data_IF_222022011485
#
_entry.id   IF_222022011485
#
_cell.length_a   1.000
_cell.length_b   1.000
_cell.length_c   1.000
_cell.angle_alpha   90.00
_cell.angle_beta   90.00
_cell.angle_gamma   90.00
#
_symmetry.space_group_name_H-M   'P 1'
#
loop_
_entity.id
_entity.type
_entity.pdbx_description
1 polymer ?
#
# COMPACT_ATOMS: atom_id res chain seq x y z
N UNK A 1 -30.90 -18.46 69.07
CA UNK A 1 -30.94 -19.43 69.92
C UNK A 1 -30.34 -20.97 68.93
N UNK A 2 -29.34 -21.63 69.14
CA UNK A 2 -28.70 -23.07 68.93
C UNK A 2 -29.15 -23.66 67.18
N UNK A 3 -27.34 -22.90 66.72
CA UNK A 3 -26.24 -24.44 66.21
C UNK A 3 -26.66 -25.79 66.30
N UNK A 4 -25.88 -25.98 64.91
CA UNK A 4 -25.43 -27.30 65.02
C UNK A 4 -24.92 -27.55 63.33
N UNK A 5 -23.89 -27.25 62.83
CA UNK A 5 -22.46 -28.63 62.95
C UNK A 5 -23.73 -29.62 61.64
N UNK A 6 -22.75 -30.12 60.71
CA UNK A 6 -21.15 -30.46 60.57
C UNK A 6 -20.98 -31.13 59.28
N UNK A 7 -20.27 -30.32 58.16
CA UNK A 7 -19.26 -31.78 57.29
C UNK A 7 -18.68 -30.63 56.63
N UNK A 8 -17.01 -30.27 57.14
CA UNK A 8 -15.88 -31.16 56.53
C UNK A 8 -15.65 -31.41 55.22
N UNK A 9 -14.89 -30.10 54.28
CA UNK A 9 -13.35 -30.44 54.76
C UNK A 9 -13.09 -30.58 53.16
N UNK A 10 -12.42 -30.52 52.48
CA UNK A 10 -10.89 -30.81 51.32
C UNK A 10 -11.58 -31.77 50.22
N UNK A 11 -11.59 -31.56 49.11
CA UNK A 11 -10.65 -31.62 47.87
C UNK A 11 -10.73 -30.85 47.07
N UNK A 12 -9.21 -30.59 46.68
CA UNK A 12 -8.87 -30.10 44.93
C UNK A 12 -9.60 -28.96 44.13
N UNK A 13 -9.09 -28.11 44.39
CA UNK A 13 -7.86 -27.16 42.95
C UNK A 13 -7.54 -27.91 41.96
N UNK A 14 -8.57 -28.15 41.20
CA UNK A 14 -8.92 -28.45 39.54
C UNK A 14 -8.29 -27.13 38.91
N UNK A 15 -6.98 -26.65 39.06
CA UNK A 15 -6.64 -25.94 37.81
C UNK A 15 -6.77 -26.57 36.72
N UNK A 16 -7.70 -26.19 35.50
CA UNK A 16 -8.09 -26.13 33.90
C UNK A 16 -7.30 -24.93 33.52
N UNK A 17 -6.24 -24.95 33.44
CA UNK A 17 -4.77 -23.68 32.60
C UNK A 17 -5.23 -24.27 31.19
N UNK A 18 -6.29 -24.24 30.41
CA UNK A 18 -6.55 -24.11 29.14
C UNK A 18 -4.88 -23.66 28.55
N UNK A 19 -3.98 -24.32 28.55
CA UNK A 19 -3.15 -23.98 27.47
C UNK A 19 -3.32 -24.25 26.54
N UNK A 20 -4.16 -22.78 25.64
CA UNK A 20 -3.69 -22.71 24.28
C UNK A 20 -2.09 -22.30 24.08
N UNK A 21 -1.25 -23.27 23.37
CA UNK A 21 0.14 -22.79 23.05
C UNK A 21 -0.52 -22.40 21.64
N UNK A 22 -0.70 -21.18 21.39
CA UNK A 22 -0.43 -20.40 20.47
C UNK A 22 0.83 -20.66 19.68
N UNK A 23 0.46 -21.37 18.51
CA UNK A 23 1.79 -21.26 17.60
C UNK A 23 1.95 -20.13 16.95
N UNK A 24 2.63 -19.42 17.15
CA UNK A 24 2.96 -18.41 16.68
C UNK A 24 4.28 -18.79 15.14
N UNK A 25 2.86 -19.04 14.32
CA UNK A 25 3.70 -19.25 12.96
C UNK A 25 4.41 -17.92 12.40
N UNK A 26 5.60 -17.62 13.05
CA UNK A 26 6.07 -16.85 12.45
C UNK A 26 6.77 -17.07 10.90
N UNK A 27 5.49 -16.84 10.10
CA UNK A 27 6.36 -15.95 8.72
C UNK A 27 7.01 -15.46 8.50
N UNK A 28 8.55 -15.83 8.49
CA UNK A 28 9.79 -15.65 8.60
C UNK A 28 10.08 -15.32 7.35
N UNK A 29 9.65 -14.21 6.53
CA UNK A 29 9.71 -13.95 4.93
C UNK A 29 11.13 -13.19 5.08
N UNK A 30 11.97 -13.89 4.71
CA UNK A 30 13.59 -13.58 5.29
C UNK A 30 13.68 -12.32 4.26
N UNK A 31 14.55 -11.59 5.06
CA UNK A 31 15.23 -10.44 4.36
C UNK A 31 15.73 -10.60 2.97
N UNK A 32 15.60 -10.83 2.18
CA UNK A 32 16.12 -10.99 0.50
C UNK A 32 16.68 -9.92 0.17
N UNK A 33 18.05 -9.26 0.51
CA UNK A 33 18.17 -7.87 0.16
C UNK A 33 18.60 -7.54 -1.68
N UNK A 34 18.47 -8.74 -2.15
CA UNK A 34 18.36 -8.29 -3.55
C UNK A 34 17.23 -7.68 -4.22
N UNK A 35 16.13 -8.29 -4.05
CA UNK A 35 15.42 -7.85 -4.74
C UNK A 35 14.74 -6.50 -4.05
N UNK A 36 15.26 -6.09 -3.12
CA UNK A 36 15.17 -4.29 -2.56
C UNK A 36 15.81 -3.63 -3.28
N UNK A 37 17.36 -3.98 -3.42
CA UNK A 37 18.35 -3.45 -4.42
C UNK A 37 18.46 -3.45 -6.10
N UNK A 38 17.89 -4.59 -6.37
CA UNK A 38 17.32 -4.16 -7.73
C UNK A 38 16.00 -3.43 -8.24
N UNK A 39 15.07 -3.05 -7.01
CA UNK A 39 14.15 -2.86 -7.38
C UNK A 39 14.47 -0.80 -7.38
N UNK A 40 15.34 -0.90 -6.20
CA UNK A 40 15.96 0.46 -5.67
C UNK A 40 16.84 1.24 -7.10
N UNK A 41 17.42 0.13 -8.11
CA UNK A 41 18.23 0.39 -9.09
C UNK A 41 17.54 1.09 -10.23
N UNK A 42 16.35 0.14 -10.29
CA UNK A 42 15.15 0.93 -11.25
C UNK A 42 14.53 2.22 -11.32
N UNK A 43 14.63 2.36 -9.68
CA UNK A 43 13.91 3.52 -9.52
C UNK A 43 14.72 4.94 -9.81
N UNK A 44 14.13 5.78 -9.75
CA UNK A 44 15.49 7.34 -10.47
C UNK A 44 15.37 8.15 -9.58
N UNK A 45 14.11 7.91 -8.39
CA UNK A 45 14.52 8.00 -6.89
C UNK A 45 15.77 8.22 -6.11
N UNK A 46 15.86 8.95 -5.35
CA UNK A 46 17.03 9.09 -4.20
C UNK A 46 16.58 7.90 -3.23
N UNK A 47 17.59 6.95 -2.81
CA UNK A 47 17.54 6.02 -1.85
C UNK A 47 16.65 6.77 -0.51
N UNK A 48 17.04 7.45 -0.17
CA UNK A 48 16.69 7.98 0.98
C UNK A 48 15.53 8.50 0.67
N UNK A 49 14.94 9.18 -0.12
CA UNK A 49 13.44 9.53 -0.62
C UNK A 49 12.40 8.16 -0.52
N UNK A 50 12.93 6.95 -1.52
CA UNK A 50 12.24 6.29 -1.21
C UNK A 50 11.85 5.23 -0.17
N UNK A 51 12.78 5.22 1.03
CA UNK A 51 12.94 4.86 2.17
C UNK A 51 11.79 6.03 2.97
N UNK A 52 12.01 7.32 3.08
CA UNK A 52 11.22 7.45 3.99
C UNK A 52 9.48 7.89 3.48
N UNK A 53 9.16 7.54 2.34
CA UNK A 53 8.26 7.50 1.63
C UNK A 53 7.38 5.55 1.80
N UNK A 54 8.40 4.66 2.17
CA UNK A 54 8.20 3.50 2.92
C UNK A 54 7.98 3.59 4.03
N UNK A 55 8.25 4.56 4.85
CA UNK A 55 8.00 4.75 6.20
C UNK A 55 6.90 5.31 6.30
N UNK A 56 6.39 6.01 5.59
CA UNK A 56 5.52 7.56 5.38
C UNK A 56 4.13 6.55 5.43
N UNK A 57 4.38 5.40 4.00
CA UNK A 57 3.17 4.71 3.63
C UNK A 57 3.49 3.60 4.90
N UNK A 58 4.17 2.72 5.66
CA UNK A 58 3.36 2.24 6.79
C UNK A 58 2.97 2.82 7.33
N UNK A 59 2.97 4.25 7.99
CA UNK A 59 2.72 4.83 8.86
C UNK A 59 0.90 5.19 8.82
N UNK A 60 0.53 5.58 7.15
CA UNK A 60 -0.03 5.05 6.28
C UNK A 60 -1.34 4.63 6.40
N UNK A 61 -0.96 2.95 6.34
CA UNK A 61 -1.51 2.09 6.14
C UNK A 61 -1.79 1.58 7.68
N UNK A 62 -0.78 2.26 8.52
CA UNK A 62 -1.50 1.59 10.17
C UNK A 62 -2.57 2.45 10.37
N UNK A 63 -2.76 3.62 9.86
CA UNK A 63 -3.65 4.45 10.69
C UNK A 63 -4.84 4.76 9.87
N UNK A 64 -4.79 3.76 8.69
CA UNK A 64 -6.16 3.08 7.99
C UNK A 64 -7.07 2.09 8.46
N UNK A 65 -5.81 1.23 9.25
CA UNK A 65 -6.26 -0.08 9.38
C UNK A 65 -6.93 -0.25 10.88
N UNK A 66 -6.21 1.13 11.51
CA UNK A 66 -6.92 0.93 12.87
C UNK A 66 -8.47 1.97 12.89
N UNK A 67 -8.72 2.65 11.92
CA UNK A 67 -9.91 2.98 11.43
C UNK A 67 -10.75 2.23 11.35
N UNK A 68 -10.49 1.18 10.10
CA UNK A 68 -11.17 0.24 9.82
C UNK A 68 -10.58 -1.16 8.90
N UNK A 69 -10.25 -2.36 10.29
CA UNK A 69 -9.69 -3.32 10.43
C UNK A 69 -10.31 -4.27 8.83
N UNK A 70 -11.90 -4.14 8.80
CA UNK A 70 -12.33 -4.57 8.11
C UNK A 70 -12.13 -4.73 6.40
N UNK A 71 -11.82 -3.74 5.77
CA UNK A 71 -11.49 -2.82 4.87
C UNK A 71 -9.56 -3.17 4.00
N UNK A 72 -8.78 -3.97 5.32
CA UNK A 72 -7.47 -3.73 4.57
C UNK A 72 -7.30 -4.30 3.55
N UNK A 73 -8.31 -5.30 2.83
CA UNK A 73 -8.63 -5.97 1.55
C UNK A 73 -8.81 -5.19 0.34
N UNK A 74 -9.79 -4.43 0.87
CA UNK A 74 -10.47 -3.34 -0.19
C UNK A 74 -9.96 -2.00 -1.02
N UNK A 75 -8.23 -1.60 0.56
CA UNK A 75 -7.79 -0.20 0.04
C UNK A 75 -6.69 -0.71 -0.26
N UNK A 76 -5.68 0.07 -0.93
CA UNK A 76 -4.38 -0.16 -0.89
C UNK A 76 -3.91 1.58 -0.69
N UNK A 77 -2.83 1.68 -0.11
CA UNK A 77 -2.16 2.81 0.43
C UNK A 77 -0.96 3.04 -0.31
N UNK A 78 -0.98 3.85 -1.14
CA UNK A 78 0.85 4.51 -1.34
C UNK A 78 1.52 5.58 -1.06
N UNK A 79 2.83 5.72 -0.98
CA UNK A 79 3.31 7.26 -0.57
C UNK A 79 4.59 7.45 -1.80
N UNK A 80 4.68 8.64 -2.23
CA UNK A 80 5.51 9.04 -3.35
C UNK A 80 5.44 10.73 -2.95
N UNK A 81 6.72 10.72 -3.10
CA UNK A 81 7.37 12.28 -2.87
C UNK A 81 7.17 12.80 -1.49
N UNK A 82 6.53 11.72 -0.31
CA UNK A 82 5.48 12.64 0.57
C UNK A 82 4.44 13.12 0.70
N UNK A 83 3.83 12.42 -0.18
CA UNK A 83 2.46 12.55 -0.86
C UNK A 83 1.57 11.04 -0.70
N UNK A 84 0.25 11.20 0.28
CA UNK A 84 -0.14 10.16 0.19
C UNK A 84 -1.38 9.36 -0.55
N UNK A 85 -1.58 8.59 -1.14
CA UNK A 85 -2.67 7.91 -2.05
C UNK A 85 -3.62 6.72 -1.45
N UNK A 86 -4.80 7.04 -1.45
CA UNK A 86 -5.83 5.77 -1.02
C UNK A 86 -6.39 5.35 -2.39
N UNK A 87 -6.72 4.51 -2.84
CA UNK A 87 -7.06 3.60 -3.90
C UNK A 87 -8.03 2.28 -3.36
N UNK A 88 -9.18 2.33 -3.76
CA UNK A 88 -10.39 1.02 -3.11
C UNK A 88 -11.49 1.34 -3.55
N UNK A 89 -12.15 0.46 -2.81
CA UNK A 89 -13.55 1.02 -2.38
C UNK A 89 -14.36 0.98 -1.52
N UNK A 90 -15.33 1.61 -1.35
CA UNK A 90 -15.78 2.04 0.07
C UNK A 90 -17.20 1.47 0.65
N UNK A 91 -18.02 1.10 1.46
CA UNK A 91 -19.14 0.84 1.28
C UNK A 91 -20.15 2.13 1.64
N UNK A 92 -19.59 2.95 2.07
CA UNK A 92 -20.29 4.10 2.34
C UNK A 92 -19.67 5.72 2.13
N UNK A 93 -20.03 6.66 2.15
CA UNK A 93 -19.71 8.00 2.29
C UNK A 93 -18.83 8.34 3.65
N UNK A 94 -19.61 7.94 4.41
CA UNK A 94 -19.20 8.36 5.87
C UNK A 94 -17.51 7.32 5.76
N UNK A 95 -17.56 5.98 5.19
CA UNK A 95 -16.25 5.61 5.32
C UNK A 95 -15.68 6.31 4.90
N UNK A 96 -15.29 6.87 3.51
CA UNK A 96 -14.86 7.74 2.91
C UNK A 96 -14.21 8.53 3.39
N UNK A 97 -14.89 9.71 3.77
CA UNK A 97 -14.62 10.94 4.59
C UNK A 97 -13.82 10.40 6.12
N UNK A 98 -13.93 8.92 6.86
CA UNK A 98 -13.01 8.54 7.94
C UNK A 98 -12.00 8.41 7.59
N UNK A 99 -12.04 7.72 6.34
CA UNK A 99 -10.41 7.29 5.97
C UNK A 99 -9.54 8.01 5.46
N UNK A 100 -10.57 9.29 4.92
CA UNK A 100 -9.49 10.53 4.52
C UNK A 100 -9.02 11.08 5.47
N UNK A 101 -9.73 11.80 6.90
CA UNK A 101 -9.38 12.10 7.77
C UNK A 101 -8.73 11.45 8.85
N UNK A 102 -8.55 10.04 8.73
CA UNK A 102 -7.52 9.13 9.56
C UNK A 102 -6.07 9.57 8.94
N UNK A 103 -6.15 9.28 7.37
CA UNK A 103 -5.00 9.35 6.58
C UNK A 103 -4.38 11.07 6.64
N UNK A 104 -5.16 11.98 6.63
CA UNK A 104 -4.72 13.63 6.80
C UNK A 104 -3.63 13.56 8.37
N UNK A 105 -4.22 13.13 9.16
CA UNK A 105 -3.69 12.91 10.41
C UNK A 105 -2.27 12.43 11.02
N UNK A 106 -1.67 11.64 9.83
CA UNK A 106 -0.44 11.40 9.58
C UNK A 106 0.71 12.49 9.09
N UNK A 107 1.38 12.58 10.32
CA UNK A 107 2.34 13.66 10.17
C UNK A 107 3.36 13.18 9.35
N UNK A 108 3.92 14.33 8.92
CA UNK A 108 4.66 14.32 7.83
C UNK A 108 4.22 13.95 6.25
N UNK A 109 3.17 13.51 5.84
CA UNK A 109 2.59 13.77 4.56
C UNK A 109 2.60 15.12 4.15
N UNK A 110 2.87 15.49 2.73
CA UNK A 110 2.79 16.73 2.44
C UNK A 110 0.71 16.96 1.87
N UNK A 111 0.19 15.73 2.17
CA UNK A 111 -1.24 15.99 1.60
C UNK A 111 -1.48 14.28 1.12
N UNK A 112 -3.00 14.68 0.66
CA UNK A 112 -3.65 13.46 0.48
C UNK A 112 -4.54 13.19 -0.85
N UNK A 113 -4.31 12.41 -1.74
CA UNK A 113 -5.34 12.21 -2.84
C UNK A 113 -5.88 10.98 -2.97
N UNK A 114 -6.77 10.66 -3.60
CA UNK A 114 -7.76 9.56 -3.02
C UNK A 114 -8.71 9.34 -4.42
N UNK A 115 -9.03 7.79 -4.42
CA UNK A 115 -10.51 7.28 -5.27
C UNK A 115 -10.74 6.55 -4.95
N UNK A 116 -11.82 6.83 -4.36
CA UNK A 116 -12.54 5.28 -2.96
C UNK A 116 -14.08 5.66 -3.64
N UNK A 117 -14.59 5.11 -5.03
CA UNK A 117 -15.86 4.91 -5.20
C UNK A 117 -16.55 4.03 -4.47
N UNK A 118 -17.89 4.77 -3.95
CA UNK A 118 -18.67 3.21 -3.33
C UNK A 118 -18.87 1.90 -4.10
N UNK A 119 -19.26 0.72 -3.61
CA UNK A 119 -19.38 -0.28 -3.81
C UNK A 119 -20.28 -0.66 -4.91
N UNK A 120 -20.21 -1.07 -5.90
CA UNK A 120 -21.39 -1.36 -6.82
C UNK A 120 -21.79 -2.97 -6.45
N UNK A 121 -22.86 -3.05 -6.31
CA UNK A 121 -23.18 -4.59 -6.17
C UNK A 121 -24.32 -4.69 -6.94
N UNK A 122 -23.45 -5.88 -8.00
CA UNK A 122 -24.09 -6.49 -9.49
C UNK A 122 -23.21 -6.02 -10.58
N UNK A 123 -22.74 -5.26 -10.62
CA UNK A 123 -21.78 -5.16 -11.78
C UNK A 123 -20.84 -6.34 -11.87
N UNK A 124 -20.54 -7.20 -13.31
CA UNK A 124 -19.38 -8.16 -13.28
C UNK A 124 -18.36 -7.60 -14.23
N UNK A 125 -17.57 -6.69 -13.00
CA UNK A 125 -16.37 -6.31 -13.79
C UNK A 125 -15.87 -7.24 -13.50
N UNK A 126 -14.81 -7.91 -14.74
CA UNK A 126 -13.77 -8.40 -15.09
C UNK A 126 -13.30 -8.30 -13.92
N UNK A 127 -12.47 -9.57 -13.28
CA UNK A 127 -11.58 -9.74 -11.88
C UNK A 127 -10.34 -8.78 -11.97
N UNK A 128 -10.68 -7.86 -11.44
CA UNK A 128 -9.92 -6.26 -11.40
C UNK A 128 -8.06 -6.69 -11.40
N UNK A 129 -7.63 -7.74 -10.95
CA UNK A 129 -6.49 -8.21 -10.73
C UNK A 129 -6.05 -9.18 -12.18
N UNK A 130 -7.20 -9.45 -12.65
CA UNK A 130 -6.82 -9.86 -14.18
C UNK A 130 -6.13 -8.79 -15.27
N UNK A 131 -7.28 -8.26 -15.19
CA UNK A 131 -6.76 -6.29 -15.88
C UNK A 131 -5.62 -5.99 -15.52
N UNK A 132 -5.79 -5.86 -14.07
CA UNK A 132 -4.37 -4.90 -13.62
C UNK A 132 -3.55 -5.68 -14.17
N UNK A 133 -3.17 -7.63 -14.43
CA UNK A 133 -1.87 -7.93 -14.78
C UNK A 133 -1.65 -7.47 -16.18
N UNK A 134 -2.79 -7.61 -17.18
CA UNK A 134 -2.94 -7.34 -18.50
C UNK A 134 -2.50 -5.81 -18.75
N UNK A 135 -2.84 -5.09 -18.16
CA UNK A 135 -2.19 -3.14 -17.92
C UNK A 135 -0.80 -3.57 -17.69
N UNK A 136 -0.30 -3.95 -16.38
CA UNK A 136 0.78 -3.84 -16.06
C UNK A 136 1.97 -4.72 -16.99
N UNK A 137 1.74 -5.37 -17.45
CA UNK A 137 2.15 -6.77 -18.76
C UNK A 137 2.75 -5.48 -19.34
N UNK A 138 1.42 -4.89 -20.05
CA UNK A 138 1.68 -4.06 -21.23
C UNK A 138 2.81 -2.67 -20.62
N UNK A 139 2.69 -2.42 -19.76
CA UNK A 139 3.55 -1.25 -19.28
C UNK A 139 5.12 -1.42 -18.89
N UNK A 140 4.96 -2.77 -18.13
CA UNK A 140 6.03 -3.34 -17.66
C UNK A 140 7.48 -3.12 -18.35
N UNK A 141 7.71 -3.34 -19.88
CA UNK A 141 9.35 -2.74 -20.64
C UNK A 141 9.49 -1.54 -20.32
N UNK A 142 8.19 -1.00 -20.56
CA UNK A 142 8.79 0.72 -20.61
C UNK A 142 8.82 1.47 -19.18
N UNK A 143 7.87 1.33 -18.45
CA UNK A 143 7.52 1.55 -17.24
C UNK A 143 7.52 0.31 -15.99
N UNK A 144 8.84 0.20 -15.34
CA UNK A 144 8.51 -0.95 -14.61
C UNK A 144 7.91 -0.65 -12.92
N UNK A 145 7.53 -1.51 -12.61
CA UNK A 145 6.71 -1.23 -10.85
C UNK A 145 7.02 -0.90 -10.07
N UNK A 146 8.18 -0.46 -10.16
CA UNK A 146 9.23 0.23 -9.17
C UNK A 146 8.78 2.07 -9.42
N UNK A 147 8.45 2.27 -10.61
CA UNK A 147 8.52 3.76 -11.01
C UNK A 147 6.51 3.82 -11.50
N UNK A 148 6.20 2.83 -11.87
CA UNK A 148 4.66 3.05 -12.28
C UNK A 148 4.08 1.66 -11.99
N UNK A 149 3.05 2.29 -11.08
CA UNK A 149 1.87 1.14 -10.63
C UNK A 149 0.66 1.44 -10.92
N UNK A 150 -0.51 0.34 -11.52
CA UNK A 150 -1.19 0.78 -11.85
C UNK A 150 -2.60 0.02 -10.72
N UNK A 151 -3.39 0.31 -10.69
CA UNK A 151 -4.61 -0.06 -9.71
C UNK A 151 -6.08 0.55 -10.46
N UNK A 152 -6.68 -1.11 -10.57
CA UNK A 152 -7.99 -1.05 -11.02
C UNK A 152 -9.20 -1.09 -10.32
N UNK A 153 -9.83 0.11 -10.29
CA UNK A 153 -11.48 0.01 -9.23
C UNK A 153 -12.65 0.50 -10.17
N UNK A 154 -13.40 -0.66 -10.54
CA UNK A 154 -14.54 -0.48 -11.46
C UNK A 154 -14.40 -0.42 -12.70
N UNK A 155 -13.47 -0.88 -13.59
CA UNK A 155 -13.16 -0.67 -14.92
C UNK A 155 -12.40 1.15 -15.14
N UNK A 156 -12.20 1.53 -13.80
CA UNK A 156 -11.11 3.05 -13.38
C UNK A 156 -9.67 2.95 -13.60
N UNK A 157 -9.12 2.94 -14.15
CA UNK A 157 -7.62 2.63 -14.23
C UNK A 157 -7.00 4.33 -13.14
N UNK A 158 -6.54 3.86 -11.94
CA UNK A 158 -5.77 4.81 -11.40
C UNK A 158 -3.97 4.51 -11.65
N UNK A 159 -3.17 5.13 -12.13
CA UNK A 159 -1.56 5.45 -12.18
C UNK A 159 -1.34 6.04 -11.20
N UNK A 160 -0.33 5.89 -10.57
CA UNK A 160 0.52 5.77 -9.45
C UNK A 160 1.95 5.87 -9.90
N UNK A 161 2.76 6.82 -9.43
CA UNK A 161 4.21 6.50 -9.37
C UNK A 161 4.72 8.30 -9.60
N UNK A 162 6.33 8.30 -9.65
CA UNK A 162 7.11 9.32 -10.13
C UNK A 162 7.69 9.16 -11.57
N UNK A 163 7.10 9.78 -12.60
CA UNK A 163 7.27 10.15 -13.83
C UNK A 163 7.61 11.63 -14.38
N UNK A 164 8.79 11.48 -15.05
CA UNK A 164 8.80 13.14 -15.80
C UNK A 164 7.24 13.43 -16.75
N UNK A 165 7.43 14.87 -17.15
CA UNK A 165 5.91 15.02 -17.84
C UNK A 165 5.82 14.42 -19.08
N UNK A 166 7.17 14.07 -19.91
CA UNK A 166 7.09 13.23 -20.81
C UNK A 166 7.03 11.92 -20.77
N UNK A 167 7.37 11.26 -19.58
CA UNK A 167 7.05 10.00 -19.33
C UNK A 167 5.30 9.73 -19.30
N UNK A 168 5.19 10.58 -18.85
CA UNK A 168 3.63 10.98 -18.16
C UNK A 168 2.41 10.64 -19.04
N UNK A 169 2.94 11.92 -20.01
CA UNK A 169 1.95 11.69 -21.08
C UNK A 169 1.84 10.30 -22.00
N UNK A 170 3.29 9.82 -22.46
CA UNK A 170 3.52 8.43 -23.00
C UNK A 170 2.92 7.47 -22.26
N UNK A 171 2.66 7.34 -20.78
CA UNK A 171 1.89 5.85 -19.89
C UNK A 171 0.51 6.86 -20.23
N UNK A 172 -0.04 7.88 -20.01
CA UNK A 172 -1.06 8.11 -20.25
C UNK A 172 -2.22 7.99 -21.44
N UNK A 173 -1.43 8.14 -22.26
CA UNK A 173 -1.77 7.62 -23.67
C UNK A 173 -1.99 6.09 -23.92
N UNK A 174 -1.15 5.42 -23.62
CA UNK A 174 -1.36 4.43 -23.59
C UNK A 174 -2.47 3.33 -22.80
N UNK A 175 -2.59 4.14 -21.70
CA UNK A 175 -3.55 3.81 -20.65
C UNK A 175 -5.48 4.08 -20.98
N UNK A 176 -4.77 4.90 -21.89
CA UNK A 176 -6.39 5.61 -22.17
C UNK A 176 -6.96 4.93 -23.66
N UNK A 177 -6.39 4.25 -24.58
CA UNK A 177 -5.83 3.41 -25.69
C UNK A 177 -6.22 2.23 -25.34
N UNK A 178 -6.20 1.74 -24.08
CA UNK A 178 -6.30 0.00 -23.73
C UNK A 178 -8.08 0.12 -23.45
N UNK A 179 -8.16 -1.14 -24.50
CA UNK A 179 -9.60 -1.49 -24.70
C UNK A 179 -9.96 -2.14 -23.04
N UNK A 180 -11.27 -1.89 -22.80
CA UNK A 180 -11.96 -1.62 -21.45
C UNK A 180 -11.56 -0.62 -20.29
N UNK A 181 -11.03 0.08 -20.65
CA UNK A 181 -10.77 0.97 -19.63
C UNK A 181 -11.89 2.50 -19.80
N UNK A 182 -12.27 2.28 -18.92
CA UNK A 182 -13.64 3.13 -18.90
C UNK A 182 -13.38 4.85 -18.49
N UNK A 183 -11.99 4.82 -17.80
CA UNK A 183 -11.10 6.29 -17.11
C UNK A 183 -9.98 6.11 -16.52
N UNK A 184 -9.08 6.50 -16.77
CA UNK A 184 -8.10 7.35 -16.06
C UNK A 184 -7.95 8.27 -15.30
N UNK A 185 -7.14 7.67 -14.22
CA UNK A 185 -7.37 8.71 -12.91
C UNK A 185 -5.91 8.48 -13.29
N UNK A 186 -5.13 10.54 -13.18
CA UNK A 186 -3.28 10.38 -12.77
C UNK A 186 -3.34 10.76 -11.46
N UNK A 187 -2.67 10.16 -10.91
CA UNK A 187 -2.12 10.26 -9.32
C UNK A 187 -0.52 10.12 -9.82
N UNK A 188 -0.30 10.13 -10.94
CA UNK A 188 1.48 10.43 -11.45
C UNK A 188 2.02 11.64 -10.71
N UNK A 189 3.47 11.26 -9.95
CA UNK A 189 4.00 12.75 -9.31
C UNK A 189 4.62 12.74 -10.09
N UNK A 190 5.24 14.40 -10.26
CA UNK A 190 6.48 14.63 -11.12
C UNK A 190 7.34 15.21 -10.12
N UNK A 191 9.25 14.34 -10.41
CA UNK A 191 9.71 14.74 -9.79
C UNK A 191 10.35 16.20 -9.32
N UNK A 192 10.71 17.13 -8.70
CA UNK A 192 10.56 18.29 -8.80
C UNK A 192 12.31 18.48 -9.15
N UNK A 193 12.95 19.64 -9.84
CA UNK A 193 13.91 19.89 -10.82
C UNK A 193 14.92 20.00 -9.58
N UNK A 194 15.02 20.00 -8.24
CA UNK A 194 16.09 20.01 -7.16
C UNK A 194 16.31 18.05 -6.80
N UNK A 195 15.69 17.45 -6.93
CA UNK A 195 15.80 15.99 -6.95
C UNK A 195 16.71 15.56 -8.49
N UNK A 196 16.24 15.68 -9.67
CA UNK A 196 16.68 15.34 -10.77
C UNK A 196 18.46 15.43 -11.08
N UNK A 197 18.75 16.62 -10.16
CA UNK A 197 20.34 17.15 -9.71
C UNK A 197 21.63 16.79 -9.14
N UNK A 198 20.79 15.63 -8.20
CA UNK A 198 21.80 15.51 -7.26
C UNK A 198 22.74 13.90 -8.07
N UNK A 199 23.70 13.83 -8.26
CA UNK A 199 24.52 13.41 -9.20
C UNK A 199 24.82 12.35 -7.96
N UNK A 200 24.26 11.20 -8.45
CA UNK A 200 25.41 10.19 -7.42
C UNK A 200 26.74 10.11 -7.26
N UNK A 201 27.13 9.36 -6.19
CA UNK A 201 28.28 9.01 -6.07
C UNK A 201 28.23 7.40 -6.63
N UNK A 202 28.95 7.39 -7.74
CA UNK A 202 29.09 6.53 -8.28
C UNK A 202 29.84 5.74 -6.99
N UNK A 203 29.69 4.77 -7.22
CA UNK A 203 30.76 3.83 -6.28
C UNK A 203 32.03 3.69 -6.81
N UNK A 204 32.98 4.11 -6.15
CA UNK A 204 34.26 4.21 -6.51
C UNK A 204 34.82 2.41 -6.88
N UNK A 205 34.73 1.78 -8.35
CA UNK A 205 35.00 0.70 -8.76
C UNK A 205 36.53 0.55 -8.88
N UNK A 206 37.40 1.96 -8.82
CA UNK A 206 38.45 1.33 -9.40
C UNK A 206 39.56 1.86 -7.67
N UNK A 207 40.06 1.23 -6.78
CA UNK A 207 40.91 1.11 -5.45
C UNK A 207 42.10 -0.37 -5.87
N UNK A 208 41.58 -1.16 -6.97
CA UNK A 208 42.44 -2.07 -7.21
C UNK A 208 43.07 -2.38 -8.67
N UNK A 209 44.12 -1.73 -8.73
CA UNK A 209 45.38 -1.11 -10.25
C UNK A 209 46.58 -0.88 -9.27
#
# INVERSE_FOLDING_TARGET
MNKILSSISLVLLFSLSLNCTFHESTAHAGFLPFGRMYKAAKDDRAYVVQASDTRLQLQLHKAILAENPSDILAISTFVYLGHGFLVGEVSSEEQSRSLVDAAKNVSGLNGISYYLPLKKNGENYETSSAFEIKIKGMLEPDYPSSKLTVKVVQNVVVALGVLTEQEQEKALNSLKNFNGVAKVINFIQSPSGAESKRDRPRPLRNFLN
#
